data_IF_445777457010
#
_entry.id   IF_445777457010
#
_cell.length_a   1.000
_cell.length_b   1.000
_cell.length_c   1.000
_cell.angle_alpha   90.00
_cell.angle_beta   90.00
_cell.angle_gamma   90.00
#
_symmetry.space_group_name_H-M   'P 1'
#
loop_
_entity.id
_entity.type
_entity.pdbx_description
1 polymer ?
#
# COMPACT_ATOMS: atom_id res chain seq x y z
N UNK A 1 28.79 -9.89 8.54
CA UNK A 1 27.80 -9.72 9.72
C UNK A 1 26.32 -9.81 9.03
N UNK A 2 25.98 -10.65 9.81
CA UNK A 2 24.23 -11.25 9.78
C UNK A 2 23.21 -10.37 10.04
N UNK A 3 22.59 -9.75 9.75
CA UNK A 3 21.25 -9.17 10.57
C UNK A 3 20.45 -10.22 10.63
N UNK A 4 20.60 -10.45 12.10
CA UNK A 4 19.22 -11.66 12.49
C UNK A 4 17.91 -10.87 12.42
N UNK A 5 16.85 -10.78 11.80
CA UNK A 5 15.63 -10.34 11.49
C UNK A 5 14.67 -11.59 13.02
N UNK A 6 15.12 -10.46 14.23
CA UNK A 6 14.25 -11.20 15.05
C UNK A 6 12.76 -10.21 14.94
N UNK A 7 12.01 -11.61 14.86
CA UNK A 7 10.41 -11.30 15.03
C UNK A 7 10.14 -11.12 16.10
N UNK A 8 9.27 -10.01 16.72
CA UNK A 8 9.18 -9.49 17.81
C UNK A 8 7.96 -10.80 18.22
N UNK A 9 8.39 -11.57 19.46
CA UNK A 9 7.47 -12.91 20.18
C UNK A 9 6.19 -12.52 20.28
N UNK A 10 5.60 -11.17 20.17
CA UNK A 10 4.11 -10.29 20.24
C UNK A 10 3.87 -9.69 19.04
N UNK A 11 3.63 -10.16 18.11
CA UNK A 11 2.76 -9.00 17.25
C UNK A 11 1.09 -8.47 17.87
N UNK A 12 1.69 -7.11 17.97
CA UNK A 12 -0.08 -6.63 17.91
C UNK A 12 -0.63 -7.25 17.37
N UNK A 13 -2.47 -7.52 17.68
CA UNK A 13 -2.91 -8.01 16.77
C UNK A 13 -3.62 -6.44 15.37
N UNK A 14 -3.40 -5.70 15.73
CA UNK A 14 -3.45 -4.64 15.09
C UNK A 14 -2.12 -4.52 13.52
N UNK A 15 -0.85 -4.69 14.23
CA UNK A 15 0.11 -5.14 13.14
C UNK A 15 -0.28 -6.35 12.15
N UNK A 16 -0.52 -7.68 12.50
CA UNK A 16 -0.73 -8.54 12.27
C UNK A 16 -2.04 -8.65 11.66
N UNK A 17 -3.24 -7.99 11.63
CA UNK A 17 -3.91 -7.44 10.60
C UNK A 17 -3.76 -6.46 9.23
N UNK A 18 -2.61 -5.85 9.64
CA UNK A 18 -2.00 -4.28 8.56
C UNK A 18 -1.32 -5.45 7.71
N UNK A 19 -0.50 -6.46 8.35
CA UNK A 19 1.04 -7.02 7.33
C UNK A 19 -0.31 -7.99 6.52
N UNK A 20 -1.18 -8.86 6.88
CA UNK A 20 -1.90 -9.87 6.72
C UNK A 20 -3.34 -9.30 5.54
N UNK A 21 -3.19 -8.14 5.62
CA UNK A 21 -4.36 -7.21 4.47
C UNK A 21 -3.55 -6.36 3.17
N UNK A 22 -2.34 -5.94 3.92
CA UNK A 22 -1.64 -4.94 2.68
C UNK A 22 -1.63 -5.48 1.58
N UNK A 23 -1.27 -6.87 0.91
CA UNK A 23 -1.52 -7.20 -0.52
C UNK A 23 -2.93 -7.13 -1.01
N UNK A 24 -3.94 -7.70 -0.10
CA UNK A 24 -5.24 -7.49 -0.63
C UNK A 24 -5.58 -6.09 -1.06
N UNK A 25 -5.51 -5.30 0.19
CA UNK A 25 -5.22 -3.52 -0.43
C UNK A 25 -4.94 -3.12 -1.67
N UNK A 26 -3.63 -3.32 -1.75
CA UNK A 26 -2.88 -3.32 -3.04
C UNK A 26 -3.33 -4.05 -4.29
N UNK A 27 -3.99 -5.48 -4.14
CA UNK A 27 -4.28 -5.93 -5.50
C UNK A 27 -6.01 -4.98 -5.60
N UNK A 28 -7.05 -4.37 -4.57
CA UNK A 28 -8.09 -3.75 -4.77
C UNK A 28 -7.78 -2.69 -5.59
N UNK A 29 -6.70 -1.81 -4.76
CA UNK A 29 -5.77 -0.54 -5.56
C UNK A 29 -6.15 -0.56 -6.95
N UNK A 30 -5.03 -1.62 -7.51
CA UNK A 30 -5.05 -2.03 -8.53
C UNK A 30 -5.92 -1.83 -10.05
N UNK A 31 -6.62 -2.94 -9.25
CA UNK A 31 -7.99 -3.16 -10.15
C UNK A 31 -8.80 -2.09 -10.19
N UNK A 32 -8.93 -1.12 -9.62
CA UNK A 32 -9.70 0.28 -9.17
C UNK A 32 -9.54 1.02 -10.68
N UNK A 33 -8.08 0.99 -10.11
CA UNK A 33 -7.49 2.00 -11.11
C UNK A 33 -7.68 1.28 -12.79
N UNK A 34 -7.35 0.13 -12.95
CA UNK A 34 -7.71 -0.54 -14.12
C UNK A 34 -9.20 -0.22 -14.63
N UNK A 35 -10.06 -0.11 -13.87
CA UNK A 35 -11.79 0.08 -14.05
C UNK A 35 -11.78 1.55 -14.63
N UNK A 36 -10.93 2.19 -14.28
CA UNK A 36 -11.35 3.62 -14.42
C UNK A 36 -9.81 3.90 -16.10
N UNK A 37 -9.47 2.48 -16.39
CA UNK A 37 -8.56 2.82 -17.79
C UNK A 37 -7.26 2.98 -17.57
N UNK A 38 -7.19 3.52 -16.30
CA UNK A 38 -5.26 3.75 -15.46
C UNK A 38 -4.76 1.93 -15.58
N UNK A 39 -4.19 1.73 -16.34
CA UNK A 39 -3.27 0.82 -15.98
C UNK A 39 -2.07 0.74 -15.24
N UNK A 40 -1.78 0.16 -14.14
CA UNK A 40 -0.35 0.92 -12.90
C UNK A 40 0.41 -0.39 -12.95
N UNK A 41 1.73 0.41 -12.88
CA UNK A 41 2.48 -0.68 -12.53
C UNK A 41 3.14 -0.31 -10.87
N UNK A 42 2.43 -1.01 -9.96
CA UNK A 42 3.06 -0.96 -8.54
C UNK A 42 4.69 -1.85 -8.52
N UNK A 43 5.59 -0.85 -7.92
CA UNK A 43 7.10 -1.65 -7.31
C UNK A 43 7.39 -1.29 -6.36
N UNK A 44 7.51 -2.88 -5.04
CA UNK A 44 7.44 -2.70 -3.83
C UNK A 44 9.34 -1.52 -3.75
N UNK A 45 9.00 -0.61 -2.63
CA UNK A 45 9.99 0.41 -2.47
C UNK A 45 11.06 -0.25 -1.62
N UNK A 46 12.71 -0.07 -2.01
CA UNK A 46 13.57 -0.02 -0.68
C UNK A 46 14.07 1.03 -0.03
N UNK A 47 14.87 1.18 0.92
CA UNK A 47 15.18 2.43 1.67
C UNK A 47 15.46 3.34 0.93
N UNK A 48 14.97 4.82 0.66
CA UNK A 48 15.40 5.30 -0.10
C UNK A 48 15.59 6.64 0.66
N UNK A 49 16.85 6.98 0.79
CA UNK A 49 18.07 8.57 1.75
C UNK A 49 17.63 9.27 0.66
N UNK A 50 17.80 10.50 1.55
CA UNK A 50 18.07 12.14 1.22
C UNK A 50 19.37 11.99 0.80
N UNK A 51 19.12 12.77 -0.95
CA UNK A 51 20.57 12.80 -1.31
C UNK A 51 21.23 14.34 -0.63
N UNK A 52 20.56 15.28 -0.24
CA UNK A 52 21.26 16.55 0.79
C UNK A 52 21.47 16.03 2.43
N UNK A 53 20.72 15.21 2.99
CA UNK A 53 20.63 14.87 3.68
C UNK A 53 20.33 13.36 4.18
N UNK A 54 21.62 13.00 4.52
CA UNK A 54 21.81 11.23 4.45
C UNK A 54 21.36 10.25 5.98
N UNK A 55 20.91 11.28 6.84
CA UNK A 55 20.34 11.27 8.08
C UNK A 55 18.93 10.82 7.55
N UNK A 56 18.49 10.90 7.13
CA UNK A 56 16.77 11.05 6.44
C UNK A 56 17.01 10.53 5.62
N UNK A 57 15.84 9.21 6.07
CA UNK A 57 15.31 7.96 4.67
C UNK A 57 14.23 7.89 5.06
N UNK A 58 13.45 7.33 4.38
CA UNK A 58 11.94 6.83 3.83
C UNK A 58 11.81 5.58 3.10
N UNK A 59 10.81 4.19 3.41
CA UNK A 59 10.50 3.27 2.58
C UNK A 59 9.15 3.60 2.71
N UNK A 60 8.54 3.82 1.53
CA UNK A 60 7.00 3.89 1.00
C UNK A 60 6.73 1.97 0.95
N UNK A 61 5.55 1.93 0.91
CA UNK A 61 5.29 0.55 0.69
C UNK A 61 5.47 0.64 -1.05
N UNK A 62 5.83 1.05 -1.83
CA UNK A 62 5.82 1.23 -3.16
C UNK A 62 5.85 2.70 -4.22
N UNK A 63 6.36 2.53 -5.05
CA UNK A 63 6.08 3.38 -6.22
C UNK A 63 5.39 2.97 -7.19
N UNK A 64 4.57 3.92 -8.17
CA UNK A 64 3.32 3.96 -9.32
C UNK A 64 3.95 4.42 -10.67
N UNK A 65 4.26 3.43 -11.32
CA UNK A 65 4.64 4.01 -12.90
C UNK A 65 3.12 3.69 -14.07
N UNK A 66 2.89 4.68 -14.86
CA UNK A 66 1.80 4.27 -15.56
C UNK A 66 2.15 3.40 -16.22
N UNK A 67 1.93 2.78 -16.65
CA UNK A 67 2.42 1.43 -17.79
C UNK A 67 2.27 1.89 -19.42
N UNK A 68 1.50 2.99 -19.43
CA UNK A 68 1.06 3.52 -20.93
C UNK A 68 2.22 4.96 -20.98
N UNK A 69 2.92 5.21 -19.93
CA UNK A 69 3.49 6.24 -20.49
C UNK A 69 5.27 6.00 -19.69
N UNK A 70 5.56 5.02 -19.41
CA UNK A 70 6.16 4.80 -17.95
C UNK A 70 6.69 6.02 -17.32
N UNK A 71 5.68 6.55 -16.83
CA UNK A 71 6.16 8.05 -16.15
C UNK A 71 5.43 7.32 -14.40
N UNK A 72 6.39 7.89 -13.56
CA UNK A 72 6.22 7.70 -12.44
C UNK A 72 5.52 8.84 -11.89
N UNK A 73 4.32 8.20 -11.14
CA UNK A 73 3.43 9.14 -10.69
C UNK A 73 3.38 9.25 -8.64
N UNK A 74 4.01 8.44 -8.72
CA UNK A 74 4.32 9.01 -6.90
C UNK A 74 4.61 7.74 -6.40
N UNK A 75 4.44 7.57 -4.76
CA UNK A 75 4.75 6.72 -4.15
C UNK A 75 3.28 5.89 -3.52
N UNK A 76 2.66 4.89 -3.47
CA UNK A 76 1.41 4.18 -3.02
C UNK A 76 2.23 4.13 -1.28
N UNK A 77 1.16 4.71 -0.20
CA UNK A 77 1.17 4.20 0.96
C UNK A 77 0.00 3.39 1.65
N UNK A 78 0.03 2.49 2.12
CA UNK A 78 -1.63 1.65 2.34
C UNK A 78 -1.55 0.92 3.87
N UNK A 79 -3.36 1.57 3.81
CA UNK A 79 -3.05 1.45 5.15
C UNK A 79 -4.28 0.31 5.53
N UNK A 80 -4.51 -0.48 6.58
CA UNK A 80 -5.03 -1.06 6.73
C UNK A 80 -5.58 -1.18 8.16
N UNK A 81 -6.55 -0.14 8.55
CA UNK A 81 -7.13 0.10 9.88
C UNK A 81 -7.77 -1.03 10.32
N UNK A 82 -7.19 -1.56 11.58
CA UNK A 82 -7.68 -2.64 12.42
C UNK A 82 -9.22 -2.45 13.05
N UNK A 83 -9.26 -1.29 13.46
CA UNK A 83 -10.49 -0.27 14.14
C UNK A 83 -11.75 -0.34 13.47
N UNK A 84 -11.35 -0.51 12.25
CA UNK A 84 -12.79 -0.39 10.95
C UNK A 84 -13.37 -1.89 10.78
N UNK A 85 -12.49 -2.70 10.95
CA UNK A 85 -13.25 -4.16 10.46
C UNK A 85 -14.65 -4.32 11.87
N UNK A 86 -14.72 -3.54 12.72
CA UNK A 86 -16.11 -4.02 13.40
C UNK A 86 -16.96 -2.86 12.76
N UNK A 87 -16.60 -1.82 12.10
CA UNK A 87 -18.04 -0.76 12.14
C UNK A 87 -17.27 -0.32 10.30
N UNK A 88 -17.95 -0.67 9.45
CA UNK A 88 -18.86 -0.34 8.36
C UNK A 88 -19.04 -1.78 7.35
N UNK A 89 -20.52 -2.41 7.36
CA UNK A 89 -20.67 -3.08 6.25
C UNK A 89 -21.49 -1.73 5.42
N UNK A 90 -20.84 -1.14 4.38
CA UNK A 90 -21.04 -0.44 3.35
C UNK A 90 -21.83 -0.86 2.52
N UNK A 91 -23.24 -1.65 2.58
CA UNK A 91 -24.14 -1.91 1.63
C UNK A 91 -24.56 -0.54 0.07
N UNK A 92 -23.13 -0.87 -0.64
CA UNK A 92 -23.33 0.36 -1.54
C UNK A 92 -24.71 -0.21 -2.54
N UNK A 93 -25.56 0.31 -2.95
CA UNK A 93 -26.11 0.07 -4.09
C UNK A 93 -25.49 0.42 -5.51
N UNK A 94 -26.19 -0.09 -6.42
CA UNK A 94 -25.55 -0.26 -7.61
C UNK A 94 -25.68 1.07 -8.16
N UNK A 95 -26.05 2.40 -7.21
CA UNK A 95 -26.32 3.49 -7.88
C UNK A 95 -25.18 4.43 -7.48
N UNK A 96 -24.82 3.98 -5.96
CA UNK A 96 -23.59 4.87 -5.39
C UNK A 96 -22.83 4.56 -6.21
N UNK A 97 -22.52 3.34 -7.05
CA UNK A 97 -21.16 3.08 -7.58
C UNK A 97 -20.75 3.89 -9.12
N UNK A 98 -21.82 4.64 -9.45
CA UNK A 98 -21.81 5.15 -11.26
C UNK A 98 -22.09 7.10 -10.83
N UNK A 99 -21.15 7.15 -9.91
CA UNK A 99 -20.37 8.83 -10.04
C UNK A 99 -19.23 9.01 -10.51
#
# INVERSE_FOLDING_TARGET
MGYKKEIPKYCQPQIRWARDNEPRALKCYLESQLAIEEEMLFEPAGLSLSPEKAYLGASSDGKLTRKSSDTCIGCLEIQCPYSIDRFLTISLTPDEIAD
#
